data_IF_736254567284
#
_entry.id   IF_736254567284
#
_cell.length_a   1.000
_cell.length_b   1.000
_cell.length_c   1.000
_cell.angle_alpha   90.00
_cell.angle_beta   90.00
_cell.angle_gamma   90.00
#
_symmetry.space_group_name_H-M   'P 1'
#
loop_
_entity.id
_entity.type
_entity.pdbx_description
1 polymer ?
#
# COMPACT_ATOMS: atom_id res chain seq x y z
N UNK A 1 -23.93 10.03 9.61
CA UNK A 1 -22.69 10.06 8.62
C UNK A 1 -22.58 8.52 8.57
N UNK A 2 -22.96 7.65 7.43
CA UNK A 2 -23.07 6.13 7.53
C UNK A 2 -21.19 5.79 7.54
N UNK A 3 -21.02 4.64 7.94
CA UNK A 3 -19.20 3.68 7.50
C UNK A 3 -19.48 3.57 6.25
N UNK A 4 -18.21 3.94 5.53
CA UNK A 4 -18.12 3.45 4.06
C UNK A 4 -16.99 2.65 3.31
N UNK A 5 -16.73 2.00 2.70
CA UNK A 5 -15.79 1.26 1.88
C UNK A 5 -15.76 2.14 0.68
N UNK A 6 -14.98 2.64 -0.15
CA UNK A 6 -14.14 3.02 -1.75
C UNK A 6 -13.75 2.45 -2.44
N UNK A 7 -14.51 1.09 -3.04
CA UNK A 7 -13.02 0.81 -4.16
C UNK A 7 -13.11 1.08 -5.17
N UNK A 8 -12.22 0.60 -5.69
CA UNK A 8 -11.93 1.08 -7.50
C UNK A 8 -11.52 -0.36 -7.93
N UNK A 9 -11.68 -0.60 -9.24
CA UNK A 9 -11.29 -1.71 -9.54
C UNK A 9 -11.04 -3.20 -9.15
N UNK A 10 -12.17 -3.56 -8.44
CA UNK A 10 -11.73 -4.51 -7.32
C UNK A 10 -12.79 -5.76 -8.15
N UNK A 11 -11.98 -7.11 -7.78
CA UNK A 11 -12.12 -7.81 -8.39
C UNK A 11 -13.55 -8.12 -8.14
N UNK A 12 -14.39 -9.21 -9.06
CA UNK A 12 -16.02 -9.53 -8.85
C UNK A 12 -15.85 -10.79 -7.21
N UNK A 13 -14.91 -11.18 -7.47
CA UNK A 13 -14.96 -12.26 -6.40
C UNK A 13 -14.52 -11.10 -4.84
N UNK A 14 -13.83 -10.25 -4.94
CA UNK A 14 -13.91 -9.27 -3.27
C UNK A 14 -14.95 -8.25 -3.11
N UNK A 15 -15.93 -8.24 -4.32
CA UNK A 15 -16.88 -7.44 -4.73
C UNK A 15 -17.95 -8.04 -3.46
N UNK A 16 -18.57 -9.59 -3.69
CA UNK A 16 -19.20 -10.49 -3.42
C UNK A 16 -18.35 -10.50 -1.63
N UNK A 17 -16.96 -10.90 -1.54
CA UNK A 17 -16.77 -10.88 -0.23
C UNK A 17 -17.37 -9.33 0.60
N UNK A 18 -17.17 -8.43 0.36
CA UNK A 18 -17.40 -6.86 0.12
C UNK A 18 -18.98 -6.92 1.08
N UNK A 19 -20.05 -7.28 -0.02
CA UNK A 19 -20.95 -7.68 0.07
C UNK A 19 -21.87 -8.13 1.32
N UNK A 20 -21.10 -9.27 1.49
CA UNK A 20 -21.06 -10.12 2.72
C UNK A 20 -20.60 -9.53 3.99
N UNK A 21 -19.62 -8.59 3.92
CA UNK A 21 -19.09 -8.10 5.04
C UNK A 21 -20.22 -6.71 5.50
N UNK A 22 -20.42 -6.23 4.13
CA UNK A 22 -21.11 -4.87 4.62
C UNK A 22 -22.47 -5.07 5.48
N UNK A 23 -23.13 -5.77 5.14
CA UNK A 23 -24.56 -6.22 6.18
C UNK A 23 -23.60 -6.45 7.38
N UNK A 24 -22.43 -7.18 7.75
CA UNK A 24 -22.28 -8.06 9.02
C UNK A 24 -22.00 -6.95 9.82
N UNK A 25 -21.38 -5.56 9.18
CA UNK A 25 -20.79 -4.70 10.14
C UNK A 25 -20.95 -3.14 9.96
N UNK A 26 -22.25 -3.31 8.87
CA UNK A 26 -23.33 -2.32 8.79
C UNK A 26 -22.45 -1.11 7.92
N UNK A 27 -21.83 -0.86 6.79
CA UNK A 27 -21.50 -0.10 5.98
C UNK A 27 -21.88 0.31 4.40
N UNK A 28 -21.70 0.82 3.88
CA UNK A 28 -22.15 1.22 2.40
C UNK A 28 -20.84 1.29 1.62
N UNK A 29 -20.79 0.38 0.37
CA UNK A 29 -20.17 0.13 -0.85
C UNK A 29 -20.13 1.23 -1.48
N UNK A 30 -19.12 1.99 -1.77
CA UNK A 30 -18.96 3.45 -3.13
C UNK A 30 -18.25 2.83 -3.96
N UNK A 31 -18.19 2.00 -5.17
CA UNK A 31 -17.59 1.88 -6.53
C UNK A 31 -17.74 2.86 -7.20
N UNK A 32 -16.03 2.81 -7.18
CA UNK A 32 -15.67 4.16 -8.43
C UNK A 32 -14.94 3.61 -9.59
N UNK A 33 -15.07 3.97 -10.76
CA UNK A 33 -14.54 4.12 -11.65
C UNK A 33 -13.56 5.13 -12.48
N UNK A 34 -13.14 5.12 -13.53
CA UNK A 34 -12.26 6.08 -14.15
C UNK A 34 -12.49 7.41 -14.04
N UNK A 35 -13.99 7.86 -14.37
CA UNK A 35 -14.85 8.33 -14.28
C UNK A 35 -14.85 9.69 -13.33
N UNK A 36 -14.18 8.79 -11.95
CA UNK A 36 -14.00 9.31 -10.20
C UNK A 36 -12.74 10.11 -10.33
N UNK A 37 -11.52 9.91 -11.29
CA UNK A 37 -10.50 10.27 -10.68
C UNK A 37 -10.11 11.57 -10.46
N UNK A 38 -10.93 12.58 -10.67
CA UNK A 38 -11.11 13.83 -10.63
C UNK A 38 -11.63 14.68 -9.40
N UNK A 39 -12.77 13.31 -9.32
CA UNK A 39 -13.21 13.73 -7.98
C UNK A 39 -12.77 13.85 -6.64
N UNK A 40 -12.82 14.44 -5.63
CA UNK A 40 -12.20 14.93 -4.63
C UNK A 40 -12.94 13.53 -3.53
N UNK A 41 -11.91 13.07 -2.81
CA UNK A 41 -12.53 11.91 -2.01
C UNK A 41 -13.51 12.23 -0.94
N UNK A 42 -13.96 13.06 -0.35
CA UNK A 42 -15.18 14.02 0.15
C UNK A 42 -16.31 13.58 -0.33
N UNK A 43 -16.03 13.76 -2.22
CA UNK A 43 -17.18 14.26 -2.75
C UNK A 43 -17.94 12.84 -2.85
N UNK A 44 -16.87 12.00 -3.01
CA UNK A 44 -17.33 10.45 -3.45
C UNK A 44 -17.53 9.71 -2.33
N UNK A 45 -17.10 10.26 -0.97
CA UNK A 45 -17.50 9.33 0.26
C UNK A 45 -18.83 10.61 0.55
N UNK A 46 -19.47 11.59 -0.45
CA UNK A 46 -20.78 12.00 0.00
C UNK A 46 -21.29 12.95 1.50
N UNK A 47 -19.51 13.55 1.72
CA UNK A 47 -19.41 14.28 3.06
C UNK A 47 -19.54 15.50 2.69
N UNK A 48 -19.41 16.08 1.47
CA UNK A 48 -19.67 17.21 0.64
C UNK A 48 -20.09 17.25 -0.83
N UNK A 49 -20.83 18.84 -1.00
CA UNK A 49 -21.15 18.99 -2.87
C UNK A 49 -19.42 19.20 -3.20
N UNK A 50 -19.32 18.80 -4.62
CA UNK A 50 -18.89 19.36 -5.16
C UNK A 50 -18.37 18.91 -6.24
N UNK A 51 -17.48 19.72 -7.54
CA UNK A 51 -16.88 19.11 -8.38
C UNK A 51 -15.77 18.47 -9.13
N UNK A 52 -15.70 18.18 -10.16
CA UNK A 52 -14.25 17.19 -10.64
C UNK A 52 -13.10 18.61 -10.42
N UNK A 53 -12.10 17.99 -9.74
CA UNK A 53 -10.81 19.18 -10.05
C UNK A 53 -9.90 18.76 -11.42
N UNK A 54 -9.14 19.66 -11.68
CA UNK A 54 -8.59 19.44 -12.45
C UNK A 54 -7.58 18.04 -12.51
N UNK A 55 -7.51 17.01 -13.22
CA UNK A 55 -6.35 15.79 -12.89
C UNK A 55 -6.18 14.87 -14.16
N UNK A 56 -5.15 14.51 -14.27
CA UNK A 56 -5.08 13.39 -15.54
C UNK A 56 -6.21 12.44 -15.45
N UNK A 57 -6.92 12.28 -16.67
CA UNK A 57 -8.05 11.19 -16.66
C UNK A 57 -7.73 10.26 -16.59
N UNK A 58 -6.34 9.62 -17.28
CA UNK A 58 -5.73 8.24 -17.36
C UNK A 58 -6.11 7.20 -16.29
N UNK A 59 -6.51 6.07 -16.48
CA UNK A 59 -6.61 4.97 -15.04
C UNK A 59 -5.33 4.75 -14.80
N UNK A 60 -5.57 4.43 -13.17
CA UNK A 60 -4.37 3.52 -12.72
C UNK A 60 -4.70 1.92 -12.09
N UNK A 61 -3.80 1.18 -12.77
CA UNK A 61 -3.59 -0.21 -12.47
C UNK A 61 -3.17 -0.72 -11.16
N UNK A 62 -4.14 -0.63 -10.47
CA UNK A 62 -4.57 -1.00 -9.12
C UNK A 62 -5.78 -1.23 -8.79
N UNK A 63 -5.88 -2.12 -7.77
CA UNK A 63 -6.86 -2.69 -7.22
C UNK A 63 -6.89 -2.18 -5.19
N UNK A 64 -8.21 -0.94 -5.49
CA UNK A 64 -8.07 -0.45 -4.22
C UNK A 64 -9.21 -0.44 -3.08
N UNK A 65 -8.19 -0.43 -1.55
CA UNK A 65 -9.77 -0.21 -1.12
C UNK A 65 -9.38 1.25 -0.11
N UNK A 66 -10.37 1.73 0.30
CA UNK A 66 -10.21 2.77 1.67
C UNK A 66 -11.62 2.87 2.71
N UNK A 67 -10.60 2.55 3.65
CA UNK A 67 -11.96 2.21 4.57
C UNK A 67 -12.50 3.80 5.62
N UNK A 68 -13.81 4.05 5.12
CA UNK A 68 -14.23 5.40 5.69
C UNK A 68 -15.12 5.17 7.25
N UNK A 69 -14.78 5.84 8.71
CA UNK A 69 -15.26 6.16 9.61
C UNK A 69 -15.76 4.94 10.56
N UNK A 70 -14.56 3.87 10.23
CA UNK A 70 -14.12 2.61 10.84
C UNK A 70 -13.87 2.85 12.33
N UNK A 71 -14.78 2.56 13.75
CA UNK A 71 -13.71 2.58 15.19
C UNK A 71 -12.65 1.42 14.49
N UNK A 72 -11.69 1.51 15.94
CA UNK A 72 -10.96 0.27 16.00
C UNK A 72 -11.49 -0.98 15.88
N UNK A 73 -12.37 -1.06 16.67
CA UNK A 73 -12.99 -2.56 17.19
C UNK A 73 -13.45 -3.12 15.53
N UNK A 74 -14.53 -2.41 14.94
CA UNK A 74 -14.86 -2.44 13.66
C UNK A 74 -14.06 -3.25 12.77
N UNK A 75 -12.96 -2.07 12.60
CA UNK A 75 -11.57 -2.05 11.86
C UNK A 75 -11.00 -3.46 12.10
N UNK A 76 -10.68 -3.66 12.59
CA UNK A 76 -10.06 -5.19 13.81
C UNK A 76 -10.64 -6.42 13.30
N UNK A 77 -12.25 -6.33 13.34
CA UNK A 77 -13.11 -7.39 12.85
C UNK A 77 -12.95 -7.68 11.58
N UNK A 78 -13.38 -6.55 10.82
CA UNK A 78 -13.15 -6.57 9.20
C UNK A 78 -12.13 -7.28 8.75
N UNK A 79 -10.65 -6.96 8.52
CA UNK A 79 -9.43 -6.84 9.07
C UNK A 79 -9.12 -8.55 9.17
N UNK A 80 -9.56 -9.05 10.28
CA UNK A 80 -9.83 -10.77 10.75
C UNK A 80 -10.40 -11.23 9.86
N UNK A 81 -11.96 -11.10 9.28
CA UNK A 81 -12.62 -11.69 8.41
C UNK A 81 -11.78 -11.56 6.72
N UNK A 82 -11.22 -10.51 6.78
CA UNK A 82 -10.57 -10.73 5.44
C UNK A 82 -9.67 -11.17 5.43
N UNK A 83 -8.58 -11.57 6.72
CA UNK A 83 -7.39 -12.89 6.59
C UNK A 83 -8.14 -14.20 7.08
N UNK A 84 -9.01 -14.46 7.61
CA UNK A 84 -9.87 -15.82 7.92
C UNK A 84 -10.67 -16.46 6.00
N UNK A 85 -10.85 -15.40 5.32
CA UNK A 85 -11.03 -15.55 3.41
C UNK A 85 -10.73 -15.68 2.57
N UNK A 86 -9.17 -15.16 3.24
CA UNK A 86 -7.61 -15.15 2.70
C UNK A 86 -7.80 -14.32 1.96
N UNK A 87 -8.64 -12.92 2.00
CA UNK A 87 -8.46 -11.75 1.09
C UNK A 87 -7.47 -11.08 1.69
N UNK A 88 -6.49 -10.83 0.52
CA UNK A 88 -5.40 -9.83 0.24
C UNK A 88 -5.63 -8.95 -0.63
N UNK A 89 -5.64 -7.19 -0.26
CA UNK A 89 -5.68 -6.40 -0.78
C UNK A 89 -4.68 -5.88 -0.26
N UNK A 90 -3.91 -5.80 -0.86
CA UNK A 90 -2.14 -4.92 -1.10
C UNK A 90 -2.30 -3.34 -0.58
N UNK A 91 -3.52 -2.78 -2.05
CA UNK A 91 -3.42 -1.09 -1.68
C UNK A 91 -4.65 -1.01 -0.86
N UNK A 92 -4.31 -0.78 0.37
CA UNK A 92 -5.57 -0.20 1.36
C UNK A 92 -5.32 1.21 2.18
N UNK A 93 -6.25 1.83 2.61
CA UNK A 93 -5.50 2.77 3.47
C UNK A 93 -7.43 2.92 4.36
N UNK A 94 -7.30 3.65 5.50
CA UNK A 94 -8.16 4.75 6.17
C UNK A 94 -8.27 6.01 5.74
N UNK A 95 -9.46 6.68 6.13
CA UNK A 95 -9.82 8.00 5.81
C UNK A 95 -8.61 8.62 6.90
N UNK A 96 -8.08 9.79 6.07
CA UNK A 96 -7.56 10.83 7.46
C UNK A 96 -7.91 12.10 6.90
N UNK A 97 -7.39 13.38 7.57
CA UNK A 97 -7.75 14.55 7.89
C UNK A 97 -7.49 15.11 5.64
N UNK A 98 -6.19 14.50 5.93
CA UNK A 98 -5.18 14.51 4.75
C UNK A 98 -5.80 14.12 3.18
N UNK A 99 -6.00 13.02 3.28
CA UNK A 99 -6.25 12.15 2.28
C UNK A 99 -7.57 12.22 1.58
N UNK A 100 -8.51 13.16 2.95
CA UNK A 100 -9.97 12.96 2.04
C UNK A 100 -9.89 14.46 1.69
N UNK A 101 -9.45 15.22 1.31
CA UNK A 101 -9.30 16.32 0.44
C UNK A 101 -8.48 15.98 -0.68
N UNK A 102 -8.22 15.11 -1.15
CA UNK A 102 -7.61 14.42 -2.46
C UNK A 102 -8.16 14.32 -3.52
N UNK A 103 -7.70 14.30 -4.96
CA UNK A 103 -8.54 13.64 -5.60
C UNK A 103 -8.05 12.13 -5.93
N UNK A 104 -9.23 11.53 -6.42
CA UNK A 104 -8.99 9.80 -6.19
C UNK A 104 -7.98 9.44 -6.82
N UNK A 105 -7.55 9.69 -7.90
CA UNK A 105 -6.26 9.67 -8.44
C UNK A 105 -4.89 9.63 -7.44
N UNK A 106 -4.58 10.34 -7.15
CA UNK A 106 -3.70 10.90 -6.60
C UNK A 106 -3.81 9.75 -5.08
N UNK A 107 -4.61 9.65 -4.38
CA UNK A 107 -4.79 8.72 -3.95
C UNK A 107 -4.41 7.04 -3.96
N UNK A 108 -4.46 6.67 -5.73
CA UNK A 108 -4.59 5.65 -5.76
C UNK A 108 -3.34 5.51 -6.26
N UNK A 109 -2.30 6.41 -6.74
CA UNK A 109 -0.73 6.70 -7.04
C UNK A 109 -0.42 6.59 -5.55
N UNK A 110 -0.49 6.97 -4.88
CA UNK A 110 0.00 7.39 -3.43
C UNK A 110 0.02 6.23 -2.58
N UNK A 111 -0.99 5.35 -2.48
CA UNK A 111 -0.84 3.87 -2.49
C UNK A 111 -0.47 2.64 -3.15
N UNK A 112 -0.29 3.22 -4.87
CA UNK A 112 0.62 2.31 -5.24
C UNK A 112 2.19 2.44 -5.06
N UNK A 113 2.29 3.71 -4.84
CA UNK A 113 3.83 3.96 -4.48
C UNK A 113 4.26 3.56 -3.23
N UNK A 114 3.50 3.64 -2.18
CA UNK A 114 3.67 3.23 -0.92
C UNK A 114 3.68 1.68 -0.88
N UNK A 115 3.31 0.96 -1.41
CA UNK A 115 2.94 -0.42 -2.09
C UNK A 115 3.85 -0.66 -2.75
N UNK A 116 4.87 -0.08 -3.40
CA UNK A 116 6.05 -1.01 -4.58
C UNK A 116 7.49 -0.47 -3.40
N UNK A 117 7.32 0.33 -2.84
CA UNK A 117 8.21 0.65 -1.60
C UNK A 117 8.71 -0.56 -0.61
N UNK A 118 7.32 -0.89 -0.63
CA UNK A 118 7.05 -2.16 0.90
C UNK A 118 7.51 -3.02 -0.01
N UNK A 119 7.40 -3.44 -0.93
CA UNK A 119 7.85 -4.64 -1.92
C UNK A 119 9.45 -4.89 -2.16
N UNK A 120 10.00 -3.55 -2.77
CA UNK A 120 11.60 -3.91 -2.31
C UNK A 120 11.77 -3.80 -0.91
N UNK A 121 11.66 -3.44 -0.30
CA UNK A 121 12.16 -3.05 1.37
C UNK A 121 12.26 -4.38 1.65
N UNK A 122 11.16 -5.63 1.33
CA UNK A 122 11.24 -6.68 1.67
C UNK A 122 12.13 -7.74 1.20
N UNK A 123 12.35 -7.11 -0.01
CA UNK A 123 13.16 -7.95 -1.01
C UNK A 123 14.78 -7.46 -0.76
N UNK A 124 14.93 -6.34 -0.23
CA UNK A 124 16.25 -5.50 0.61
C UNK A 124 16.18 -6.53 2.30
N UNK A 125 14.94 -6.79 2.57
CA UNK A 125 15.62 -7.45 3.96
C UNK A 125 15.57 -8.87 3.76
N UNK A 126 15.00 -9.43 2.96
CA UNK A 126 15.30 -10.79 2.75
C UNK A 126 17.10 -11.10 2.39
N UNK A 127 17.61 -10.09 1.08
CA UNK A 127 18.43 -10.12 0.51
C UNK A 127 19.81 -9.88 1.52
N UNK A 128 19.25 -8.63 2.33
CA UNK A 128 20.30 -8.33 3.69
C UNK A 128 20.51 -9.95 4.86
N UNK A 129 19.33 -10.83 4.66
CA UNK A 129 19.29 -12.23 5.48
C UNK A 129 20.65 -12.91 5.43
N UNK A 130 20.61 -12.89 3.49
CA UNK A 130 21.63 -14.13 3.05
C UNK A 130 22.70 -13.37 2.93
N UNK A 131 22.73 -11.70 2.73
CA UNK A 131 24.40 -11.29 3.11
C UNK A 131 24.57 -11.55 3.84
N UNK A 132 24.12 -11.84 5.34
CA UNK A 132 24.64 -11.86 6.72
C UNK A 132 24.80 -13.16 6.62
N UNK A 133 24.60 -14.13 6.16
CA UNK A 133 24.63 -15.75 6.14
C UNK A 133 26.56 -15.71 5.16
N UNK A 134 26.41 -15.32 4.34
CA UNK A 134 27.27 -15.39 3.15
C UNK A 134 28.81 -14.89 4.09
N UNK A 135 28.56 -13.96 4.47
CA UNK A 135 29.37 -13.04 5.63
C UNK A 135 30.03 -13.42 6.50
N UNK A 136 29.42 -14.84 7.16
CA UNK A 136 29.65 -15.79 8.10
C UNK A 136 30.68 -16.85 7.49
N UNK A 137 30.66 -17.18 6.14
CA UNK A 137 31.32 -17.63 5.61
C UNK A 137 32.74 -17.27 4.88
N UNK A 138 32.59 -15.73 4.59
CA UNK A 138 33.45 -15.89 3.76
C UNK A 138 34.86 -14.34 4.55
N UNK A 139 34.22 -14.05 5.30
CA UNK A 139 34.86 -12.83 5.69
C UNK A 139 35.24 -12.00 5.10
N UNK A 140 34.30 -11.29 4.51
CA UNK A 140 34.56 -9.93 3.25
C UNK A 140 34.41 -8.91 3.67
N UNK A 141 34.88 -7.71 3.49
CA UNK A 141 34.95 -6.65 4.16
C UNK A 141 34.21 -5.59 3.46
N UNK A 142 33.93 -5.39 2.10
CA UNK A 142 32.90 -4.76 1.26
C UNK A 142 31.30 -5.50 1.39
N UNK A 143 31.66 -6.89 1.73
CA UNK A 143 29.97 -7.04 2.28
C UNK A 143 29.35 -6.67 3.73
N UNK A 144 30.17 -6.61 4.63
CA UNK A 144 30.06 -6.33 5.99
C UNK A 144 29.74 -4.63 6.01
N UNK A 145 30.46 -3.74 5.21
CA UNK A 145 30.54 -2.36 5.11
C UNK A 145 29.03 -2.25 4.40
N UNK A 146 28.55 -2.91 3.14
CA UNK A 146 27.66 -2.92 2.82
C UNK A 146 26.22 -3.46 3.42
N UNK A 147 26.37 -4.46 4.21
CA UNK A 147 25.25 -4.89 5.32
C UNK A 147 25.46 -3.71 6.34
N UNK A 148 26.19 -3.09 6.61
CA UNK A 148 25.75 -2.36 7.69
C UNK A 148 25.12 -1.07 7.08
N UNK A 149 25.75 -0.16 6.02
CA UNK A 149 24.89 0.94 5.55
C UNK A 149 23.19 0.22 5.42
N UNK A 150 23.11 -1.15 4.56
CA UNK A 150 21.80 -1.04 4.89
C UNK A 150 20.79 -1.40 5.75
N UNK A 151 21.58 -1.83 6.74
CA UNK A 151 20.92 -2.24 8.16
C UNK A 151 20.49 -0.34 8.85
N UNK A 152 21.53 0.42 8.89
CA UNK A 152 21.24 1.72 8.83
C UNK A 152 19.84 2.17 8.75
N UNK A 153 20.09 2.39 6.83
CA UNK A 153 18.93 2.81 6.10
C UNK A 153 17.94 2.60 6.22
N UNK A 154 18.01 0.91 6.74
CA UNK A 154 16.32 0.14 7.06
C UNK A 154 15.72 0.47 8.41
N UNK A 155 16.79 1.75 8.88
CA UNK A 155 15.53 1.98 10.61
C UNK A 155 14.28 3.22 10.24
N UNK A 156 15.05 3.72 9.41
CA UNK A 156 13.70 5.20 9.14
C UNK A 156 12.30 4.75 9.09
N UNK A 157 11.43 5.54 9.51
CA UNK A 157 10.23 5.24 9.17
C UNK A 157 9.61 5.36 7.48
N UNK A 158 10.39 6.10 7.04
CA UNK A 158 9.95 6.45 5.72
C UNK A 158 11.05 6.46 4.74
N UNK A 159 11.11 5.84 3.41
CA UNK A 159 11.78 5.51 2.79
C UNK A 159 11.59 6.33 0.97
N UNK A 160 12.78 6.87 0.18
CA UNK A 160 12.67 7.22 -0.71
C UNK A 160 12.49 5.75 -1.21
N UNK A 161 11.79 5.96 -2.65
CA UNK A 161 11.76 4.45 -3.73
C UNK A 161 13.27 4.20 -3.88
N UNK A 162 13.76 5.42 -4.56
CA UNK A 162 14.87 5.23 -5.49
C UNK A 162 16.39 4.72 -4.81
N UNK A 163 16.37 5.14 -3.43
CA UNK A 163 17.69 4.90 -2.82
C UNK A 163 17.55 3.75 -2.33
N UNK A 164 15.98 3.23 -2.06
CA UNK A 164 16.02 1.63 -1.84
C UNK A 164 16.65 0.60 -2.76
N UNK A 165 16.06 1.21 -4.35
CA UNK A 165 16.48 0.40 -5.32
C UNK A 165 17.99 0.45 -5.63
N UNK A 166 18.60 1.66 -5.18
CA UNK A 166 20.20 1.88 -5.00
C UNK A 166 20.87 0.53 -3.71
N UNK A 167 20.46 0.81 -2.76
CA UNK A 167 21.23 -0.16 -2.18
C UNK A 167 20.24 -1.35 -1.90
N UNK A 168 19.70 -1.87 -2.89
CA UNK A 168 19.15 -3.50 -3.40
C UNK A 168 20.13 -3.50 -4.50
N UNK A 169 20.28 -2.78 -5.55
CA UNK A 169 21.39 -3.37 -6.92
C UNK A 169 22.63 -3.32 -6.25
N UNK A 170 22.65 -2.44 -5.36
CA UNK A 170 24.60 -2.60 -4.65
C UNK A 170 24.65 -3.50 -3.60
N UNK A 171 23.94 -3.97 -3.37
CA UNK A 171 24.21 -4.99 -2.08
C UNK A 171 23.96 -6.33 -2.75
N UNK A 172 23.09 -6.90 -3.59
CA UNK A 172 23.43 -7.30 -5.05
C UNK A 172 24.52 -7.97 -5.35
N UNK A 173 24.72 -6.84 -6.20
CA UNK A 173 26.08 -6.67 -6.83
C UNK A 173 27.29 -7.13 -6.02
N UNK A 174 27.40 -6.95 -4.68
CA UNK A 174 28.53 -7.09 -3.41
C UNK A 174 28.10 -9.26 -3.81
N UNK A 175 26.72 -9.30 -3.10
CA UNK A 175 26.61 -10.79 -3.41
C UNK A 175 27.24 -11.35 -4.06
N UNK A 176 26.53 -11.02 -5.20
CA UNK A 176 27.18 -11.81 -6.50
C UNK A 176 28.71 -11.81 -6.90
N UNK A 177 29.51 -10.62 -6.35
CA UNK A 177 31.20 -11.14 -6.67
C UNK A 177 31.77 -11.99 -5.61
N UNK A 178 30.79 -12.59 -4.82
CA UNK A 178 31.64 -13.36 -3.78
C UNK A 178 30.92 -14.71 -4.17
N UNK A 179 29.50 -15.16 -4.45
CA UNK A 179 29.23 -16.91 -4.82
C UNK A 179 29.61 -16.87 -6.28
#
# INVERSE_FOLDING_TARGET
MARSILIYNMPENIKEFLKIESEKHDFEIIECDDSDLCTKISVLLKEEDGDKIECAEEGVDINFLMINKFNNQILNRFLKDMQRENVYIPNKCVTTEHNINWPLKQLLLENKEEHEVMMIYKELAALRSQAIQLYKENDDDELYETITEVTEYMQPKEFEKDELIRRFNHLKSVIERIG
#
